data_IF_985819530336
#
_entry.id   IF_985819530336
#
_cell.length_a   1.000
_cell.length_b   1.000
_cell.length_c   1.000
_cell.angle_alpha   90.00
_cell.angle_beta   90.00
_cell.angle_gamma   90.00
#
_symmetry.space_group_name_H-M   'P 1'
#
loop_
_entity.id
_entity.type
_entity.pdbx_description
1 polymer ?
#
# COMPACT_ATOMS: atom_id res chain seq x y z
N UNK A 1 5.65 -16.52 -6.00
CA UNK A 1 5.41 -17.91 -4.42
C UNK A 1 4.56 -17.68 -4.18
N UNK A 2 3.70 -19.06 -4.11
CA UNK A 2 2.44 -19.19 -2.84
C UNK A 2 3.25 -19.25 -1.51
N UNK A 3 2.33 -19.50 -0.86
CA UNK A 3 2.61 -19.42 0.80
C UNK A 3 1.25 -19.85 1.40
N UNK A 4 1.63 -21.47 1.51
CA UNK A 4 -0.16 -22.32 2.17
C UNK A 4 0.37 -23.04 3.71
N UNK A 5 -0.77 -23.15 4.07
CA UNK A 5 -0.56 -23.48 5.64
C UNK A 5 -1.12 -25.51 5.33
N UNK A 6 -1.55 -25.52 4.66
CA UNK A 6 -2.34 -26.84 4.32
C UNK A 6 -1.49 -27.68 3.77
N UNK A 7 -0.65 -28.60 4.01
CA UNK A 7 0.28 -29.64 2.68
C UNK A 7 -0.52 -29.96 1.57
N UNK A 8 -1.73 -30.71 1.69
CA UNK A 8 -2.38 -31.35 0.78
C UNK A 8 -2.62 -29.95 -0.40
N UNK A 9 -2.84 -28.55 -0.02
CA UNK A 9 -3.28 -27.93 -0.85
C UNK A 9 -1.50 -27.45 -1.61
N UNK A 10 -0.29 -27.09 -0.78
CA UNK A 10 0.71 -26.82 -1.50
C UNK A 10 0.84 -28.26 -2.07
N UNK A 11 0.72 -29.40 -2.12
CA UNK A 11 0.90 -30.64 -3.34
C UNK A 11 0.06 -30.53 -3.84
N UNK A 12 -1.36 -29.53 -4.28
CA UNK A 12 -2.22 -30.08 -4.86
C UNK A 12 -1.24 -28.63 -6.13
N UNK A 13 -1.33 -27.04 -5.29
CA UNK A 13 -0.40 -26.46 -6.66
C UNK A 13 0.41 -26.71 -6.78
N UNK A 14 1.75 -27.00 -6.44
CA UNK A 14 2.76 -28.24 -7.15
C UNK A 14 2.67 -28.53 -8.64
N UNK A 15 1.56 -29.70 -8.14
CA UNK A 15 1.11 -30.45 -9.43
C UNK A 15 0.58 -29.30 -10.32
N UNK A 16 -0.73 -28.81 -9.99
CA UNK A 16 -0.94 -27.93 -10.88
C UNK A 16 0.07 -27.05 -12.49
N UNK A 17 1.21 -26.77 -11.15
CA UNK A 17 2.24 -25.82 -11.66
C UNK A 17 3.08 -26.59 -12.50
N UNK A 18 3.27 -28.16 -12.28
CA UNK A 18 4.09 -29.23 -13.29
C UNK A 18 3.22 -29.52 -14.48
N UNK A 19 1.97 -29.72 -14.42
CA UNK A 19 1.19 -29.74 -15.45
C UNK A 19 1.13 -28.67 -16.50
N UNK A 20 0.67 -27.49 -16.39
CA UNK A 20 1.09 -26.07 -16.86
C UNK A 20 2.51 -25.76 -16.84
N UNK A 21 3.45 -26.59 -17.47
CA UNK A 21 4.91 -26.10 -17.38
C UNK A 21 5.40 -24.94 -16.57
N UNK A 22 5.14 -24.61 -15.72
CA UNK A 22 5.33 -23.70 -14.60
C UNK A 22 6.22 -23.53 -13.45
N UNK A 23 6.90 -24.82 -13.39
CA UNK A 23 7.63 -25.21 -12.14
C UNK A 23 8.49 -24.02 -11.96
N UNK A 24 8.89 -23.24 -13.18
CA UNK A 24 10.23 -22.35 -12.81
C UNK A 24 9.69 -21.02 -12.81
N UNK A 25 8.45 -20.90 -12.67
CA UNK A 25 7.69 -19.12 -12.36
C UNK A 25 6.81 -19.37 -11.49
N UNK A 26 6.02 -20.76 -10.99
CA UNK A 26 5.12 -20.72 -9.98
C UNK A 26 5.96 -21.46 -9.00
N UNK A 27 6.18 -21.26 -7.69
CA UNK A 27 6.95 -21.94 -6.61
C UNK A 27 5.58 -21.83 -5.51
N UNK A 28 5.37 -23.09 -4.50
CA UNK A 28 4.95 -22.74 -3.67
C UNK A 28 5.40 -24.06 -2.35
N UNK A 29 4.75 -23.00 -0.78
CA UNK A 29 5.50 -23.79 -0.16
C UNK A 29 4.71 -23.48 1.12
N UNK A 30 5.00 -24.94 1.67
CA UNK A 30 4.32 -25.10 3.31
C UNK A 30 5.01 -24.33 4.54
N UNK A 31 3.92 -23.66 4.57
CA UNK A 31 4.67 -22.11 5.49
C UNK A 31 3.69 -21.52 6.15
N UNK A 32 3.65 -21.09 7.45
CA UNK A 32 3.32 -19.80 8.22
C UNK A 32 3.69 -18.60 7.69
N UNK A 33 2.45 -17.85 6.94
CA UNK A 33 2.41 -16.86 6.50
C UNK A 33 2.94 -15.41 7.32
N UNK A 34 2.71 -15.50 8.65
CA UNK A 34 3.09 -14.79 9.78
C UNK A 34 4.38 -14.63 9.97
N UNK A 35 4.98 -15.67 9.78
CA UNK A 35 6.65 -16.00 10.03
C UNK A 35 7.18 -15.85 8.43
N UNK A 36 6.86 -15.99 7.54
CA UNK A 36 7.78 -16.22 6.06
C UNK A 36 7.93 -14.53 5.88
N UNK A 37 9.37 -14.33 5.57
CA UNK A 37 9.39 -13.24 4.73
C UNK A 37 9.17 -12.61 3.32
N UNK A 38 7.93 -11.96 3.34
CA UNK A 38 7.62 -11.69 2.24
C UNK A 38 7.88 -10.10 1.79
N UNK A 39 8.73 -9.61 2.68
CA UNK A 39 8.72 -7.88 2.60
C UNK A 39 10.07 -7.63 1.42
N UNK A 40 10.26 -8.39 0.06
CA UNK A 40 10.65 -8.46 -1.48
C UNK A 40 9.62 -8.43 -1.81
N UNK A 41 8.64 -8.86 -1.94
CA UNK A 41 7.42 -8.57 -2.66
C UNK A 41 6.78 -7.45 -3.59
N UNK A 42 7.33 -7.46 -4.66
CA UNK A 42 6.15 -6.29 -5.37
C UNK A 42 4.52 -6.01 -5.57
N UNK A 43 4.28 -7.80 -5.94
CA UNK A 43 2.61 -7.75 -5.15
C UNK A 43 2.77 -8.81 -4.50
N UNK A 44 1.62 -8.46 -3.61
CA UNK A 44 0.91 -9.55 -2.56
C UNK A 44 -0.25 -9.72 -3.05
N UNK A 45 -1.37 -10.88 -3.32
CA UNK A 45 -2.32 -12.02 -3.94
C UNK A 45 -2.88 -12.12 -2.19
N UNK A 46 -4.22 -12.06 -2.29
CA UNK A 46 -4.51 -12.58 -0.72
C UNK A 46 -5.70 -12.99 -0.88
N UNK A 47 -6.37 -14.26 -0.31
CA UNK A 47 -7.43 -14.34 -0.53
C UNK A 47 -8.08 -14.96 0.75
N UNK A 48 -8.02 -14.59 2.10
CA UNK A 48 -7.89 -14.52 3.34
C UNK A 48 -8.87 -14.07 3.82
N UNK A 49 -9.26 -14.70 5.25
CA UNK A 49 -10.21 -13.66 6.34
C UNK A 49 -9.85 -12.72 6.66
N UNK A 50 -11.38 -11.89 6.84
CA UNK A 50 -10.78 -10.37 7.79
C UNK A 50 -10.02 -10.23 8.57
N UNK A 51 -10.12 -11.24 9.64
CA UNK A 51 -9.09 -11.65 10.63
C UNK A 51 -7.65 -11.58 10.54
N UNK A 52 -7.39 -12.43 9.73
CA UNK A 52 -5.89 -13.08 8.95
C UNK A 52 -5.41 -11.94 8.24
N UNK A 53 -5.82 -11.23 7.88
CA UNK A 53 -5.77 -9.40 7.26
C UNK A 53 -5.02 -8.62 7.84
N UNK A 54 -6.01 -8.67 8.47
CA UNK A 54 -5.70 -7.80 9.96
C UNK A 54 -4.72 -7.90 10.46
N UNK A 55 -4.02 -9.10 11.10
CA UNK A 55 -2.82 -9.61 11.65
C UNK A 55 -1.41 -9.49 10.97
N UNK A 56 -2.25 -8.93 9.68
CA UNK A 56 -1.10 -8.73 8.80
C UNK A 56 -0.70 -7.49 8.20
N UNK A 57 -1.83 -7.09 8.61
CA UNK A 57 -1.43 -5.75 8.12
C UNK A 57 -0.37 -4.76 8.82
N UNK A 58 0.13 -4.85 10.00
CA UNK A 58 1.32 -4.10 10.52
C UNK A 58 2.62 -5.03 9.85
N UNK A 59 2.49 -5.88 9.13
CA UNK A 59 3.88 -6.42 8.30
C UNK A 59 3.68 -6.01 6.96
N UNK A 60 2.35 -5.26 6.15
CA UNK A 60 2.46 -4.96 5.00
C UNK A 60 2.53 -3.38 5.09
N UNK A 61 2.17 -3.25 6.53
CA UNK A 61 2.55 -1.46 6.29
C UNK A 61 4.19 -1.08 6.54
N UNK A 62 5.32 -2.68 7.20
CA UNK A 62 6.35 -2.07 6.80
C UNK A 62 7.09 -2.56 5.28
N UNK A 63 5.93 -2.71 4.29
CA UNK A 63 6.80 -2.98 3.17
C UNK A 63 7.24 -1.84 2.43
N UNK A 64 7.69 -2.22 1.14
CA UNK A 64 8.36 -1.03 0.53
C UNK A 64 6.94 0.11 -0.17
N UNK A 65 7.44 1.30 0.18
CA UNK A 65 6.06 2.15 -0.60
C UNK A 65 5.97 2.01 -2.14
N UNK A 66 4.75 1.67 -2.60
CA UNK A 66 4.20 1.19 -3.84
C UNK A 66 4.01 -0.02 -3.86
N UNK A 67 4.21 -1.34 -2.77
CA UNK A 67 4.40 -2.47 -2.77
C UNK A 67 2.51 -2.24 -3.05
N UNK A 68 2.08 -2.87 -4.03
CA UNK A 68 0.80 -3.53 -4.31
C UNK A 68 -0.03 -4.69 -3.48
N UNK A 69 -1.06 -4.55 -2.76
CA UNK A 69 -2.29 -5.36 -2.09
C UNK A 69 -3.42 -5.77 -2.33
N UNK A 70 -3.42 -6.93 -2.91
CA UNK A 70 -4.67 -7.14 -3.28
C UNK A 70 -5.72 -8.31 -2.66
N UNK A 71 -6.59 -8.06 -2.33
CA UNK A 71 -7.27 -8.82 -2.04
C UNK A 71 -8.56 -9.13 -2.32
N UNK A 72 -9.19 -10.69 -2.50
CA UNK A 72 -10.42 -10.69 -3.22
C UNK A 72 -11.27 -10.73 -1.80
N UNK A 73 -12.56 -9.82 -2.21
CA UNK A 73 -13.30 -9.43 -1.15
C UNK A 73 -13.02 -9.35 0.09
N UNK A 74 -12.31 -9.72 0.53
CA UNK A 74 -11.78 -9.50 2.46
C UNK A 74 -11.06 -8.30 2.28
N UNK A 75 -11.95 -7.35 3.51
CA UNK A 75 -10.91 -5.99 3.66
C UNK A 75 -9.89 -6.25 4.61
N UNK A 76 -9.40 -5.20 5.36
CA UNK A 76 -8.16 -4.63 5.95
C UNK A 76 -9.13 -3.63 6.91
N UNK A 77 -10.47 -3.93 7.52
CA UNK A 77 -11.11 -3.05 8.43
C UNK A 77 -11.10 -1.07 7.94
N UNK A 78 -10.41 -0.71 8.93
CA UNK A 78 -10.33 1.05 8.65
C UNK A 78 -9.34 1.35 7.49
N UNK A 79 -8.54 0.31 7.20
CA UNK A 79 -7.87 0.40 5.95
C UNK A 79 -8.67 0.57 4.79
N UNK A 80 -9.31 1.44 4.48
CA UNK A 80 -9.92 1.42 2.69
C UNK A 80 -8.90 1.20 1.68
N UNK A 81 -9.18 0.16 1.16
CA UNK A 81 -8.70 0.48 -0.21
C UNK A 81 -8.61 1.41 -1.07
N UNK A 82 -7.20 1.38 -2.04
CA UNK A 82 -7.27 2.82 -2.71
C UNK A 82 -8.20 2.72 -4.72
N UNK A 83 -8.14 1.38 -4.56
CA UNK A 83 -9.13 0.87 -5.72
C UNK A 83 -9.87 -0.48 -5.79
N UNK A 84 -11.28 -0.27 -5.67
CA UNK A 84 -12.25 -1.36 -5.86
C UNK A 84 -12.51 -1.87 -7.51
N UNK A 85 -12.14 -2.93 -7.56
CA UNK A 85 -12.88 -3.72 -9.31
C UNK A 85 -13.88 -4.64 -8.97
N UNK A 86 -14.89 -4.56 -9.50
CA UNK A 86 -15.74 -5.77 -9.57
C UNK A 86 -16.01 -6.45 -10.67
N UNK A 87 -16.20 -8.01 -10.52
CA UNK A 87 -16.60 -8.85 -11.75
C UNK A 87 -18.08 -8.79 -11.77
N UNK A 88 -18.53 -8.28 -12.96
CA UNK A 88 -20.01 -8.23 -13.28
C UNK A 88 -20.95 -9.25 -14.19
N UNK A 89 -20.09 -9.92 -14.80
CA UNK A 89 -20.28 -10.89 -15.94
C UNK A 89 -19.58 -12.39 -15.34
N UNK A 90 -20.51 -13.37 -15.62
CA UNK A 90 -20.30 -14.87 -15.05
C UNK A 90 -19.45 -14.38 -13.68
N UNK A 91 -19.59 -14.02 -13.38
CA UNK A 91 -19.19 -14.47 -11.33
C UNK A 91 -20.59 -14.35 -10.46
N UNK A 92 -20.48 -15.38 -9.85
CA UNK A 92 -21.55 -15.74 -8.68
C UNK A 92 -21.42 -15.75 -7.41
N UNK A 93 -19.67 -15.58 -7.16
CA UNK A 93 -19.56 -15.45 -5.55
C UNK A 93 -17.76 -14.41 -6.09
N UNK A 94 -17.47 -14.62 -4.73
CA UNK A 94 -16.00 -13.39 -4.75
C UNK A 94 -15.67 -12.49 -5.94
N UNK A 95 -16.64 -11.93 -6.16
CA UNK A 95 -16.65 -11.16 -7.23
C UNK A 95 -15.50 -9.86 -6.77
N UNK A 96 -15.17 -9.35 -6.20
CA UNK A 96 -14.73 -8.37 -5.50
C UNK A 96 -13.05 -8.20 -5.76
N UNK A 97 -12.04 -7.31 -6.52
CA UNK A 97 -10.64 -6.98 -6.07
C UNK A 97 -10.80 -6.07 -5.71
N UNK A 98 -10.13 -5.93 -4.00
CA UNK A 98 -9.69 -4.35 -3.65
C UNK A 98 -7.79 -4.57 -3.51
N UNK A 99 -7.89 -3.44 -4.30
CA UNK A 99 -5.85 -3.13 -3.80
C UNK A 99 -6.09 -1.96 -2.96
N UNK A 100 -4.77 -1.95 -2.02
CA UNK A 100 -4.10 -1.48 -1.20
C UNK A 100 -3.00 -1.31 -2.29
N UNK A 101 -2.29 0.29 -1.73
CA UNK A 101 -1.02 0.61 -2.40
C UNK A 101 -0.36 1.12 -0.88
N UNK A 102 1.18 0.37 -0.22
CA UNK A 102 1.34 0.33 0.71
C UNK A 102 2.12 2.06 0.69
N UNK A 103 1.55 3.19 1.42
CA UNK A 103 2.11 4.60 1.60
C UNK A 103 3.48 4.69 2.34
N UNK A 104 4.50 5.48 1.47
CA UNK A 104 5.14 5.96 2.23
C UNK A 104 5.15 6.27 3.75
N UNK A 105 5.80 6.20 4.94
CA UNK A 105 5.61 6.65 6.34
C UNK A 105 6.51 8.36 6.34
N UNK A 106 5.15 9.16 6.38
CA UNK A 106 5.20 10.74 6.45
C UNK A 106 5.00 11.54 7.89
N UNK A 107 4.62 10.34 8.54
CA UNK A 107 4.40 11.54 10.14
C UNK A 107 5.40 12.48 10.50
N UNK A 108 5.10 13.26 11.35
CA UNK A 108 5.85 14.60 11.73
C UNK A 108 6.14 15.63 11.03
N UNK A 109 7.44 16.40 11.58
CA UNK A 109 7.98 17.74 11.06
C UNK A 109 8.42 17.71 10.06
N UNK A 110 8.43 18.46 9.15
CA UNK A 110 9.47 18.49 7.57
C UNK A 110 9.67 20.05 7.50
N UNK A 111 10.83 20.49 7.23
CA UNK A 111 11.27 21.83 6.79
C UNK A 111 10.81 21.49 5.39
N UNK A 112 10.74 23.18 5.27
CA UNK A 112 10.46 23.59 3.46
C UNK A 112 10.70 25.12 3.72
N UNK A 113 10.90 25.72 2.73
CA UNK A 113 11.03 27.15 2.82
C UNK A 113 10.13 28.11 2.78
N UNK A 114 8.61 27.40 2.68
CA UNK A 114 8.18 28.30 3.25
C UNK A 114 7.22 28.29 4.52
N UNK A 115 7.87 26.89 5.50
CA UNK A 115 7.98 26.62 6.92
C UNK A 115 7.53 25.77 7.10
N UNK A 116 7.24 25.33 8.11
CA UNK A 116 7.33 23.66 8.63
C UNK A 116 5.73 23.48 8.43
N UNK A 117 5.81 22.04 7.31
CA UNK A 117 5.05 21.10 7.13
C UNK A 117 4.67 20.03 8.22
N UNK A 118 4.05 20.22 9.10
CA UNK A 118 3.81 19.31 10.12
C UNK A 118 2.46 18.07 9.97
N UNK A 119 2.37 16.97 9.64
CA UNK A 119 1.76 15.94 9.05
C UNK A 119 1.45 14.93 10.16
N UNK A 120 0.42 14.58 10.17
CA UNK A 120 -0.59 12.69 11.01
C UNK A 120 -0.74 12.71 10.04
N UNK A 121 -0.55 10.97 10.02
CA UNK A 121 -0.45 9.96 9.03
C UNK A 121 -2.01 9.01 9.48
N UNK A 122 -3.09 8.44 8.66
CA UNK A 122 -3.44 7.39 9.22
C UNK A 122 -3.75 6.56 7.68
N UNK A 123 -2.88 5.20 7.62
CA UNK A 123 -2.47 4.79 6.47
C UNK A 123 -2.17 5.69 5.17
N UNK A 124 -3.07 6.17 4.31
CA UNK A 124 -2.95 6.36 2.80
C UNK A 124 -3.11 7.99 2.82
N UNK A 125 -4.21 8.31 4.09
CA UNK A 125 -4.66 9.66 4.46
C UNK A 125 -3.33 10.56 5.13
N UNK A 126 -3.61 11.66 4.68
CA UNK A 126 -2.53 12.93 5.38
C UNK A 126 -3.17 14.02 5.92
N UNK A 127 -3.29 14.21 6.97
CA UNK A 127 -3.68 16.10 7.46
C UNK A 127 -2.36 16.42 8.19
N UNK A 128 -2.61 17.57 8.66
CA UNK A 128 -1.40 18.66 9.38
C UNK A 128 -1.87 20.44 9.05
N UNK A 129 -0.44 20.49 8.87
CA UNK A 129 -0.08 22.06 8.66
C UNK A 129 0.85 22.56 7.84
N UNK A 130 0.83 23.56 7.02
CA UNK A 130 2.36 23.90 6.24
C UNK A 130 2.16 25.31 6.99
N UNK A 131 3.07 25.44 7.68
CA UNK A 131 2.89 26.88 8.91
C UNK A 131 1.93 26.73 9.81
N UNK A 132 1.00 28.05 9.47
CA UNK A 132 -0.33 27.58 10.58
C UNK A 132 -1.65 27.45 9.32
N UNK A 133 -1.49 26.94 8.13
CA UNK A 133 -2.44 26.93 6.95
C UNK A 133 -2.59 25.20 7.16
N UNK A 134 -4.16 25.20 7.42
CA UNK A 134 -4.19 23.79 7.63
C UNK A 134 -4.12 23.24 6.29
N UNK A 135 -3.41 22.00 6.42
CA UNK A 135 -3.73 21.03 4.91
C UNK A 135 -5.19 20.34 4.88
N UNK A 136 -5.44 20.36 3.44
CA UNK A 136 -6.77 19.63 2.80
C UNK A 136 -6.37 18.30 1.74
N UNK A 137 -7.09 17.41 1.69
CA UNK A 137 -7.13 16.56 0.68
C UNK A 137 -5.53 15.53 0.54
N UNK A 138 -5.08 15.51 2.02
CA UNK A 138 -3.68 14.88 1.92
C UNK A 138 -3.82 13.55 2.08
N UNK A 139 -3.13 13.01 0.82
CA UNK A 139 -2.91 11.28 0.34
C UNK A 139 -1.22 10.83 -0.18
N UNK A 140 -1.23 10.09 0.59
CA UNK A 140 -0.38 9.18 -0.23
C UNK A 140 -0.47 7.82 -1.38
N UNK A 141 0.02 7.67 -2.40
CA UNK A 141 -0.15 6.39 -3.00
C UNK A 141 1.27 6.00 -3.42
N UNK A 142 1.91 5.11 -2.28
CA UNK A 142 2.75 4.46 -2.76
C UNK A 142 3.63 5.89 -2.07
N UNK A 143 5.09 5.92 -2.95
CA UNK A 143 5.75 7.38 -2.57
C UNK A 143 5.33 8.69 -3.18
N UNK A 144 4.58 8.18 -3.56
CA UNK A 144 3.79 9.68 -3.94
C UNK A 144 3.01 10.74 -3.10
N UNK A 145 2.98 11.72 -2.83
CA UNK A 145 2.46 12.57 -1.87
C UNK A 145 1.57 13.94 -2.84
N UNK A 146 0.28 13.94 -2.66
CA UNK A 146 -0.66 15.00 -2.67
C UNK A 146 -1.21 15.87 -1.42
N UNK A 147 -1.77 17.03 -1.42
CA UNK A 147 -2.46 17.85 -0.56
C UNK A 147 -2.65 19.32 -1.29
N UNK A 148 -3.44 19.93 -0.61
CA UNK A 148 -3.89 21.19 -0.57
C UNK A 148 -3.66 22.48 0.51
N UNK A 149 -2.62 23.21 0.44
CA UNK A 149 -2.63 24.60 0.90
C UNK A 149 -2.94 25.56 0.67
N UNK A 150 -3.58 26.32 1.67
CA UNK A 150 -3.49 27.76 1.42
C UNK A 150 -4.35 28.07 -0.63
N UNK A 151 -5.24 27.12 -0.58
CA UNK A 151 -5.56 26.95 -2.10
C UNK A 151 -4.53 26.55 -3.52
N UNK A 152 -3.30 25.97 -3.03
CA UNK A 152 -2.66 25.58 -3.57
C UNK A 152 -2.46 23.82 -3.46
N UNK A 153 -2.47 23.02 -4.91
CA UNK A 153 -1.93 22.02 -4.77
C UNK A 153 -0.83 21.60 -5.22
N UNK A 154 -0.17 20.87 -3.94
CA UNK A 154 1.08 20.10 -3.57
C UNK A 154 1.35 18.93 -4.57
N UNK A 155 1.92 18.51 -5.53
CA UNK A 155 2.31 17.25 -5.85
C UNK A 155 3.92 16.76 -5.26
N UNK A 156 4.27 15.45 -5.12
CA UNK A 156 5.70 15.49 -4.84
C UNK A 156 5.79 13.90 -4.36
N UNK A 157 7.55 13.48 -4.44
CA UNK A 157 7.40 12.69 -3.79
C UNK A 157 8.07 12.78 -2.77
N UNK A 158 7.90 10.98 -1.54
CA UNK A 158 8.65 10.63 -0.88
C UNK A 158 10.33 10.03 -0.95
N UNK A 159 11.24 10.40 -0.11
CA UNK A 159 12.16 9.49 -0.44
C UNK A 159 13.03 9.89 0.49
N UNK A 160 12.66 8.48 1.73
CA UNK A 160 12.95 8.32 2.94
C UNK A 160 12.69 9.62 4.10
N UNK A 161 13.37 10.61 4.17
CA UNK A 161 13.58 11.64 5.08
C UNK A 161 13.74 12.94 4.11
N UNK A 162 13.29 12.90 3.04
CA UNK A 162 13.43 13.92 1.92
C UNK A 162 11.73 13.97 1.09
N UNK A 163 11.36 14.98 0.83
CA UNK A 163 10.28 15.36 0.09
C UNK A 163 10.83 16.42 -1.46
N UNK A 164 10.17 15.92 -2.46
CA UNK A 164 10.07 17.09 -3.74
C UNK A 164 9.19 17.36 -4.28
N UNK A 165 8.62 17.92 -5.01
CA UNK A 165 7.72 17.81 -6.08
C UNK A 165 7.72 19.31 -6.70
N UNK A 166 6.42 19.79 -7.10
CA UNK A 166 5.85 20.86 -7.59
C UNK A 166 4.25 21.47 -6.75
N UNK A 167 3.78 22.41 -7.01
CA UNK A 167 2.44 22.72 -6.60
C UNK A 167 1.84 23.34 -8.00
N UNK A 168 0.28 23.75 -7.36
CA UNK A 168 -0.46 23.84 -9.12
C UNK A 168 -0.14 24.79 -9.98
N UNK A 169 1.27 25.97 -9.30
CA UNK A 169 1.73 26.85 -10.11
C UNK A 169 3.18 26.60 -10.67
N UNK A 170 3.36 25.41 -10.79
CA UNK A 170 4.75 24.49 -11.32
C UNK A 170 6.36 24.76 -10.53
N UNK A 171 5.65 25.89 -9.55
CA UNK A 171 6.76 26.09 -8.61
C UNK A 171 7.37 24.65 -8.21
N UNK A 172 8.87 24.37 -7.75
CA UNK A 172 9.35 23.48 -7.10
C UNK A 172 9.75 23.40 -6.02
N UNK A 173 9.28 22.77 -4.95
CA UNK A 173 9.18 22.77 -3.62
C UNK A 173 9.91 21.32 -3.18
N UNK A 174 10.68 21.41 -2.21
CA UNK A 174 10.75 20.52 -1.29
C UNK A 174 11.21 20.48 0.37
N UNK A 175 10.92 19.35 0.99
CA UNK A 175 10.67 19.04 2.27
C UNK A 175 12.05 18.34 2.97
N UNK A 176 12.89 18.47 4.27
CA UNK A 176 13.67 17.40 5.19
C UNK A 176 13.05 16.65 6.24
N UNK A 177 12.68 16.27 6.81
CA UNK A 177 12.38 15.09 8.36
C UNK A 177 13.17 16.20 9.10
N UNK A 178 12.38 16.74 10.49
CA UNK A 178 13.21 17.39 11.38
C UNK A 178 13.92 15.93 12.69
#
# INVERSE_FOLDING_TARGET
QGIEYNPDMVALSQRNAKEAGMTAKATFVKADLFETDFSKAQVVTMFLLPSINLRLRPKILEMKPGTRIVSNTFTMDDWTPDETSNVTEDCTSWCTALLWIVPAKVEGTWAMPQGALTLTQKFQMVTGTLGSTPIADGRLRGDEITFTAGGAKYTGKVNGNSMSGTNGSGAKWSATKK
#
